data_IF_243082169029
#
_entry.id   IF_243082169029
#
_cell.length_a   1.000
_cell.length_b   1.000
_cell.length_c   1.000
_cell.angle_alpha   90.00
_cell.angle_beta   90.00
_cell.angle_gamma   90.00
#
_symmetry.space_group_name_H-M   'P 1'
#
loop_
_entity.id
_entity.type
_entity.pdbx_description
1 polymer ?
#
# COMPACT_ATOMS: atom_id res chain seq x y z
N UNK A 1 3.04 -26.34 -2.99
CA UNK A 1 2.27 -25.91 -1.98
C UNK A 1 2.30 -24.26 -2.02
N UNK A 2 1.38 -23.23 -2.63
CA UNK A 2 1.69 -22.02 -2.07
C UNK A 2 1.66 -21.68 -0.83
N UNK A 3 2.97 -20.99 -0.21
CA UNK A 3 2.80 -20.78 1.05
C UNK A 3 2.09 -19.30 0.70
N UNK A 4 1.30 -19.46 1.88
CA UNK A 4 0.37 -18.03 2.29
C UNK A 4 1.27 -17.39 3.09
N UNK A 5 1.87 -16.34 1.99
CA UNK A 5 2.87 -15.65 2.67
C UNK A 5 2.32 -14.50 3.87
N UNK A 6 2.36 -14.68 4.80
CA UNK A 6 2.03 -13.90 5.78
C UNK A 6 1.67 -12.34 5.74
N UNK A 7 0.48 -11.54 5.51
CA UNK A 7 0.42 -10.09 5.36
C UNK A 7 0.05 -10.04 7.19
N UNK A 8 0.59 -10.21 8.07
CA UNK A 8 0.53 -9.58 9.16
C UNK A 8 1.08 -8.34 9.42
N UNK A 9 2.50 -7.79 8.77
CA UNK A 9 3.41 -7.46 8.78
C UNK A 9 2.48 -5.91 8.32
N UNK A 10 1.70 -5.93 7.27
CA UNK A 10 1.08 -4.99 6.56
C UNK A 10 0.15 -4.52 7.58
N UNK A 11 -1.08 -4.96 8.11
CA UNK A 11 -1.93 -4.80 9.05
C UNK A 11 -1.31 -4.89 10.45
N UNK A 12 -0.50 -4.42 11.02
CA UNK A 12 -0.05 -4.82 12.77
C UNK A 12 -0.29 -3.65 13.12
N UNK A 13 -0.22 -2.14 12.31
CA UNK A 13 -0.11 -1.07 12.56
C UNK A 13 1.19 -0.57 13.37
N UNK A 14 1.79 -1.17 13.28
CA UNK A 14 3.49 -0.77 13.40
C UNK A 14 3.87 -0.41 12.19
N UNK A 15 4.75 1.17 12.09
CA UNK A 15 5.18 1.49 10.66
C UNK A 15 6.83 1.18 10.58
N UNK A 16 6.82 0.11 11.40
CA UNK A 16 8.68 -0.26 11.62
C UNK A 16 8.48 -1.47 11.06
N UNK A 17 7.52 -2.59 11.22
CA UNK A 17 7.35 -3.59 10.69
C UNK A 17 7.63 -3.77 9.20
N UNK A 18 8.77 -4.27 8.56
CA UNK A 18 8.36 -4.25 7.15
C UNK A 18 8.71 -5.75 6.43
N UNK A 19 8.05 -5.61 5.28
CA UNK A 19 7.87 -6.62 4.39
C UNK A 19 9.32 -7.50 4.47
N UNK A 20 9.38 -8.76 4.60
CA UNK A 20 10.65 -10.16 4.68
C UNK A 20 10.19 -10.86 3.98
N UNK A 21 9.54 -10.38 2.65
CA UNK A 21 9.33 -11.98 1.61
C UNK A 21 9.98 -10.80 0.31
N UNK A 22 10.77 -11.23 0.14
CA UNK A 22 11.96 -10.67 -1.16
C UNK A 22 11.06 -10.95 -2.54
N UNK A 23 10.28 -11.86 -2.65
CA UNK A 23 9.50 -12.25 -3.63
C UNK A 23 7.86 -11.88 -3.44
N UNK A 24 7.72 -11.28 -3.41
CA UNK A 24 6.64 -10.07 -3.29
C UNK A 24 6.83 -9.39 -4.52
N UNK A 25 5.04 -9.46 -5.43
CA UNK A 25 5.04 -8.67 -6.37
C UNK A 25 3.89 -7.57 -6.73
N UNK A 26 2.68 -8.06 -6.04
CA UNK A 26 1.86 -7.35 -5.89
C UNK A 26 1.39 -7.60 -4.45
N UNK A 27 0.72 -5.99 -3.97
CA UNK A 27 -0.21 -6.18 -2.91
C UNK A 27 -1.96 -5.79 -3.54
N UNK A 28 -2.65 -7.01 -3.29
CA UNK A 28 -4.31 -6.41 -4.13
C UNK A 28 -4.87 -6.54 -2.78
N UNK A 29 -5.80 -5.54 -2.67
CA UNK A 29 -6.78 -5.35 -1.70
C UNK A 29 -8.23 -5.57 -2.37
N UNK A 30 -8.96 -6.37 -1.89
CA UNK A 30 -10.31 -6.23 -2.18
C UNK A 30 -10.81 -6.54 -1.06
N UNK A 31 -12.23 -5.78 -0.93
CA UNK A 31 -13.18 -5.30 0.33
C UNK A 31 -14.65 -6.50 -0.04
N UNK A 32 -14.61 -6.95 1.10
CA UNK A 32 -16.32 -7.65 1.38
C UNK A 32 -17.48 -6.35 1.47
N UNK A 33 -17.11 -5.16 1.78
CA UNK A 33 -18.10 -4.54 2.12
C UNK A 33 -18.10 -3.65 1.03
N UNK A 34 -19.03 -2.39 0.56
CA UNK A 34 -18.77 -1.34 -0.21
C UNK A 34 -18.54 -0.26 1.10
N UNK A 35 -17.56 0.69 0.76
CA UNK A 35 -16.37 1.79 1.35
C UNK A 35 -15.99 2.44 0.28
N UNK A 36 -15.94 3.70 0.73
CA UNK A 36 -15.56 5.24 -0.43
C UNK A 36 -14.11 5.34 -0.13
N UNK A 37 -13.30 4.74 -0.57
CA UNK A 37 -11.37 5.03 0.06
C UNK A 37 -11.49 6.56 -1.12
N UNK A 38 -10.52 7.21 0.16
CA UNK A 38 -9.86 8.75 -0.52
C UNK A 38 -8.34 8.68 -0.65
N UNK A 39 -7.77 8.12 0.00
CA UNK A 39 -6.32 7.80 0.15
C UNK A 39 -5.53 6.73 0.47
N UNK A 40 -4.23 6.04 -0.04
CA UNK A 40 -3.78 5.07 0.68
C UNK A 40 -2.47 5.79 1.38
N UNK A 41 -1.77 5.47 1.94
CA UNK A 41 -1.06 6.17 2.83
C UNK A 41 0.13 4.89 2.56
N UNK A 42 1.01 4.91 2.12
CA UNK A 42 2.66 3.56 2.41
C UNK A 42 3.55 4.56 3.02
N UNK A 43 4.50 3.50 4.51
CA UNK A 43 5.38 4.09 4.48
C UNK A 43 6.59 3.38 4.03
N UNK A 44 7.67 3.04 3.97
CA UNK A 44 9.18 2.35 3.74
C UNK A 44 9.88 2.46 4.81
N UNK A 45 11.00 1.17 5.03
CA UNK A 45 12.51 1.36 5.37
C UNK A 45 13.39 2.54 4.48
N UNK A 46 13.63 2.38 3.36
CA UNK A 46 14.28 2.87 2.51
C UNK A 46 13.67 4.38 1.96
N UNK A 47 14.40 5.08 1.63
CA UNK A 47 13.28 6.51 1.22
C UNK A 47 13.08 6.84 0.13
N UNK A 48 14.37 6.38 -0.57
CA UNK A 48 14.57 6.04 -2.38
C UNK A 48 13.63 5.18 -2.61
N UNK A 49 12.91 4.23 -2.34
CA UNK A 49 11.85 3.36 -2.52
C UNK A 49 10.13 4.04 -2.79
N UNK A 50 10.38 5.05 -2.35
CA UNK A 50 8.98 5.95 -2.34
C UNK A 50 8.55 6.36 -3.85
N UNK A 51 9.33 6.90 -4.12
CA UNK A 51 8.68 7.11 -5.41
C UNK A 51 8.49 5.50 -6.65
N UNK A 52 9.22 4.40 -6.19
CA UNK A 52 8.96 3.36 -6.83
C UNK A 52 7.84 2.78 -6.83
N UNK A 53 6.66 3.17 -6.15
CA UNK A 53 5.54 2.36 -5.97
C UNK A 53 4.85 2.79 -7.88
N UNK A 54 3.59 2.03 -7.80
CA UNK A 54 2.74 1.97 -8.70
C UNK A 54 1.12 1.94 -8.36
N UNK A 55 0.55 2.83 -8.33
CA UNK A 55 -1.12 2.40 -7.22
C UNK A 55 -1.91 2.42 -8.91
N UNK A 56 -2.67 1.47 -8.64
CA UNK A 56 -3.58 1.16 -9.64
C UNK A 56 -5.25 1.14 -8.48
N UNK A 57 -5.79 2.66 -8.82
CA UNK A 57 -6.92 2.96 -8.24
C UNK A 57 -7.69 3.94 -9.34
N UNK A 58 -9.01 4.86 -9.00
CA UNK A 58 -9.69 5.49 -10.00
C UNK A 58 -8.92 6.88 -9.57
N UNK A 59 -8.24 7.33 -10.36
CA UNK A 59 -7.60 8.64 -10.32
C UNK A 59 -6.61 8.62 -9.57
N UNK A 60 -5.31 8.20 -9.72
CA UNK A 60 -4.42 7.92 -8.38
C UNK A 60 -3.45 9.45 -8.40
N UNK A 61 -3.48 10.45 -7.71
CA UNK A 61 -2.76 11.23 -7.40
C UNK A 61 -1.45 11.30 -5.94
N UNK A 62 -0.63 11.53 -6.65
CA UNK A 62 0.17 11.60 -5.34
C UNK A 62 0.00 13.01 -4.94
N UNK A 63 -0.35 13.29 -3.29
CA UNK A 63 -0.87 14.61 -3.00
C UNK A 63 0.59 15.09 -2.07
N UNK A 64 0.60 13.89 -1.07
CA UNK A 64 1.88 14.59 -0.13
C UNK A 64 2.87 13.76 -0.05
N UNK A 65 4.30 13.74 0.68
CA UNK A 65 5.22 12.94 0.98
C UNK A 65 5.22 13.83 2.13
N UNK A 66 4.58 12.91 3.54
CA UNK A 66 4.18 13.48 4.87
C UNK A 66 5.61 13.50 5.36
N UNK A 67 6.25 12.37 5.25
CA UNK A 67 7.55 12.62 5.65
C UNK A 67 8.74 12.09 4.77
N UNK A 68 9.88 11.42 5.21
CA UNK A 68 11.18 11.19 4.74
C UNK A 68 10.53 9.76 4.33
N UNK A 69 10.13 8.95 4.91
CA UNK A 69 9.53 7.88 4.52
C UNK A 69 8.15 7.44 4.61
N UNK A 70 7.57 8.32 4.49
CA UNK A 70 5.72 8.40 4.37
C UNK A 70 5.04 9.05 2.57
N UNK A 71 4.55 8.40 1.94
CA UNK A 71 3.63 8.88 1.11
C UNK A 71 2.18 8.24 0.99
N UNK A 72 1.71 9.77 0.49
CA UNK A 72 0.27 9.26 0.42
C UNK A 72 -0.41 9.82 -1.53
N UNK A 73 -1.56 8.85 -1.35
CA UNK A 73 -1.50 8.91 -2.69
C UNK A 73 -3.11 8.90 -2.68
N UNK A 74 -3.73 10.16 -3.34
CA UNK A 74 -5.03 10.08 -3.47
C UNK A 74 -5.40 9.31 -4.18
N UNK A 75 -6.65 8.10 -3.87
CA UNK A 75 -7.55 7.07 -4.57
C UNK A 75 -8.78 7.33 -4.32
N UNK A 76 -9.80 8.10 -5.08
CA UNK A 76 -10.98 8.47 -4.95
C UNK A 76 -11.80 7.06 -5.65
N UNK A 77 -12.03 6.16 -4.84
CA UNK A 77 -12.71 4.33 -5.67
C UNK A 77 -13.52 4.26 -4.59
N UNK A 78 -14.00 3.85 -5.38
CA UNK A 78 -15.36 2.88 -4.38
C UNK A 78 -15.03 1.03 -3.92
N UNK A 79 -15.04 0.35 -2.87
CA UNK A 79 -14.72 -0.43 -2.58
C UNK A 79 -15.23 -2.03 -3.61
N UNK A 80 -16.13 -1.33 -4.68
CA UNK A 80 -16.27 -2.58 -5.45
C UNK A 80 -15.16 -2.75 -6.74
N UNK A 81 -14.06 -1.97 -6.45
CA UNK A 81 -13.11 -1.91 -7.24
C UNK A 81 -11.91 -2.49 -6.68
N UNK A 82 -10.96 -3.58 -6.70
CA UNK A 82 -9.61 -3.66 -6.07
C UNK A 82 -8.51 -2.72 -6.20
N UNK A 83 -7.94 -2.64 -5.17
CA UNK A 83 -6.79 -1.55 -5.39
C UNK A 83 -5.51 -2.70 -5.38
N UNK A 84 -4.70 -2.67 -6.16
CA UNK A 84 -3.53 -3.23 -6.80
C UNK A 84 -2.48 -2.17 -6.88
N UNK A 85 -1.49 -1.97 -5.62
CA UNK A 85 -0.11 -1.69 -5.53
C UNK A 85 0.92 -3.04 -6.18
N UNK A 86 1.72 -2.08 -6.81
CA UNK A 86 2.99 -2.43 -7.91
C UNK A 86 4.17 -1.83 -7.63
N UNK A 87 5.28 -2.44 -8.02
CA UNK A 87 6.55 -1.92 -8.66
C UNK A 87 7.75 -2.52 -7.26
N UNK A 88 8.80 -1.99 -7.25
CA UNK A 88 9.95 -2.19 -6.93
C UNK A 88 10.09 -1.93 -5.28
N UNK A 89 9.28 -1.24 -4.93
CA UNK A 89 8.99 -0.31 -3.74
C UNK A 89 8.51 -1.37 -2.37
N UNK A 90 7.64 -2.08 -3.16
CA UNK A 90 6.92 -3.27 -2.13
C UNK A 90 8.34 -4.07 -1.64
N UNK A 91 9.22 -4.02 -1.80
CA UNK A 91 10.61 -4.38 -1.09
C UNK A 91 10.87 -3.76 0.18
N UNK A 92 10.27 -2.52 -0.12
CA UNK A 92 10.45 -2.23 1.09
C UNK A 92 9.68 -1.44 1.92
N UNK A 93 8.68 -2.36 1.89
CA UNK A 93 7.48 -1.70 2.02
C UNK A 93 7.14 -1.99 3.53
N UNK A 94 6.73 -1.10 4.21
CA UNK A 94 6.33 -1.26 5.65
C UNK A 94 5.35 -1.62 6.68
N UNK A 95 4.25 -0.07 6.20
CA UNK A 95 3.02 -0.08 6.05
C UNK A 95 1.88 0.23 5.57
N UNK A 96 0.82 0.03 4.82
CA UNK A 96 -0.41 0.44 4.40
C UNK A 96 -1.78 0.56 4.68
N UNK A 97 -1.52 1.73 4.67
CA UNK A 97 -3.03 2.02 5.15
C UNK A 97 -3.84 3.21 4.41
N UNK A 98 -5.07 2.00 4.02
CA UNK A 98 -6.10 2.81 3.61
C UNK A 98 -7.06 3.68 4.72
N UNK A 99 -7.56 4.98 4.01
CA UNK A 99 -8.34 6.04 4.55
C UNK A 99 -9.16 6.22 3.46
N UNK A 100 -11.11 6.24 4.03
CA UNK A 100 -11.94 6.64 3.40
C UNK A 100 -12.96 6.85 4.80
N UNK A 101 -14.61 6.74 3.66
CA UNK A 101 -15.38 7.39 5.23
C UNK A 101 -16.65 6.43 4.46
#
# INVERSE_FOLDING_TARGET
>A
MPRSKSISWLIDGDDTTCNTDPCVQAIKLAWSQVYWIRSIRLTVNDTDQLINFEIHCSNPTTIARLDNRTIEYMCDMSSNESLLVTGPGLLSLCSLYVNGG
#
